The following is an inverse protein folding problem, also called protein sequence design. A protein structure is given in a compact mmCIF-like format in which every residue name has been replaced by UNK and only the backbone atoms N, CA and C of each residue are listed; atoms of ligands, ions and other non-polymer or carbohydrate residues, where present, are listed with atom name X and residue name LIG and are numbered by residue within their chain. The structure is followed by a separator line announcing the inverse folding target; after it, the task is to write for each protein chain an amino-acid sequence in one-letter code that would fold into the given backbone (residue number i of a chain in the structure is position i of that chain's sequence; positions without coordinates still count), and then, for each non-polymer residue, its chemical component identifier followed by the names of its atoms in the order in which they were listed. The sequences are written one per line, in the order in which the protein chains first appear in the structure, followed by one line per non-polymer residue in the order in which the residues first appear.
data_IF_348052139665
#
_entry.id   IF_348052139665
#
_cell.length_a   1.000
_cell.length_b   1.000
_cell.length_c   1.000
_cell.angle_alpha   90.00
_cell.angle_beta   90.00
_cell.angle_gamma   90.00
#
_symmetry.space_group_name_H-M   'P 1'
#
loop_
_entity.id
_entity.type
_entity.pdbx_description
1 polymer ?
#
# COMPACT_ATOMS: atom_id res chain seq x y z
N UNK A 1 2.45 -20.17 -17.27
CA UNK A 1 2.34 -20.71 -15.95
C UNK A 1 0.50 -20.82 -15.59
N UNK A 2 0.50 -21.87 -15.54
CA UNK A 2 -1.16 -22.33 -15.34
C UNK A 2 -1.50 -21.82 -14.32
N UNK A 3 -2.42 -21.26 -13.60
CA UNK A 3 -3.41 -20.95 -13.10
C UNK A 3 -3.66 -22.38 -11.90
N UNK A 4 -3.60 -22.10 -10.48
CA UNK A 4 -3.84 -23.37 -9.28
C UNK A 4 -5.36 -23.71 -9.74
N UNK A 5 -6.16 -23.02 -10.28
CA UNK A 5 -7.44 -23.42 -10.58
C UNK A 5 -7.51 -24.31 -12.21
N UNK A 6 -7.01 -23.42 -12.77
CA UNK A 6 -6.89 -24.78 -14.26
C UNK A 6 -6.19 -25.82 -14.06
N UNK A 7 -5.00 -26.12 -12.94
CA UNK A 7 -4.81 -26.79 -12.64
C UNK A 7 -5.65 -28.09 -11.66
N UNK A 8 -6.25 -27.28 -11.01
CA UNK A 8 -7.14 -28.64 -10.17
C UNK A 8 -8.49 -28.91 -11.53
N UNK A 9 -8.68 -27.87 -12.34
CA UNK A 9 -9.57 -28.48 -13.55
C UNK A 9 -9.34 -29.25 -14.54
N UNK A 10 -7.98 -29.41 -14.78
CA UNK A 10 -7.84 -30.26 -15.43
C UNK A 10 -7.31 -31.89 -14.71
N UNK A 11 -7.25 -31.82 -13.54
CA UNK A 11 -6.77 -32.95 -12.57
C UNK A 11 -7.97 -33.25 -12.58
N UNK A 12 -9.29 -33.23 -12.62
CA UNK A 12 -10.29 -33.54 -12.14
C UNK A 12 -11.28 -33.83 -13.42
N UNK A 13 -11.03 -33.02 -14.21
CA UNK A 13 -11.79 -33.66 -15.95
C UNK A 13 -11.52 -34.93 -16.86
N UNK A 14 -12.68 -35.53 -16.55
CA UNK A 14 -12.46 -36.82 -17.51
C UNK A 14 -11.92 -36.77 -18.99
N UNK A 15 -10.80 -37.43 -19.62
CA UNK A 15 -10.57 -37.41 -20.80
C UNK A 15 -11.22 -37.49 -21.53
N UNK A 16 -12.34 -38.37 -21.18
CA UNK A 16 -13.42 -39.37 -22.14
C UNK A 16 -14.40 -38.35 -22.24
N UNK A 17 -14.80 -37.76 -21.19
CA UNK A 17 -16.53 -37.28 -21.00
C UNK A 17 -16.05 -35.48 -21.37
N UNK A 18 -14.96 -34.92 -20.86
CA UNK A 18 -14.39 -33.79 -21.09
C UNK A 18 -15.14 -32.62 -19.95
N UNK A 19 -15.74 -33.51 -18.76
CA UNK A 19 -16.43 -32.97 -17.80
C UNK A 19 -15.74 -33.25 -16.74
N UNK A 20 -16.00 -32.47 -15.40
CA UNK A 20 -15.46 -32.90 -13.85
C UNK A 20 -16.83 -33.93 -13.27
N UNK A 21 -16.64 -34.76 -12.84
CA UNK A 21 -18.02 -35.70 -12.66
C UNK A 21 -18.05 -35.57 -11.51
N UNK A 22 -17.21 -35.08 -10.23
CA UNK A 22 -16.78 -34.77 -9.06
C UNK A 22 -17.79 -33.37 -8.85
N UNK A 23 -19.06 -33.44 -7.97
CA UNK A 23 -19.97 -32.70 -8.02
C UNK A 23 -19.67 -31.53 -6.94
N UNK A 24 -18.51 -32.08 -6.17
CA UNK A 24 -17.69 -31.26 -4.53
C UNK A 24 -16.87 -30.23 -5.76
N UNK A 25 -15.97 -30.95 -6.40
CA UNK A 25 -14.97 -30.10 -7.51
C UNK A 25 -15.66 -29.12 -8.38
N UNK A 26 -16.82 -29.13 -9.13
CA UNK A 26 -17.06 -28.86 -9.75
C UNK A 26 -18.18 -27.53 -8.94
N UNK A 27 -18.66 -27.66 -7.86
CA UNK A 27 -19.10 -26.44 -7.25
C UNK A 27 -17.61 -25.27 -6.96
N UNK A 28 -16.54 -25.96 -6.46
CA UNK A 28 -15.88 -25.60 -5.93
C UNK A 28 -15.00 -24.62 -6.82
N UNK A 29 -15.29 -25.11 -8.55
CA UNK A 29 -14.61 -24.70 -9.86
C UNK A 29 -15.66 -23.24 -9.92
N UNK A 30 -16.47 -23.75 -10.23
CA UNK A 30 -18.08 -22.64 -10.80
C UNK A 30 -17.67 -21.52 -9.22
N UNK A 31 -17.65 -21.78 -8.13
CA UNK A 31 -17.60 -20.77 -7.06
C UNK A 31 -16.18 -19.54 -7.23
N UNK A 32 -14.83 -20.36 -7.53
CA UNK A 32 -13.71 -19.61 -7.95
C UNK A 32 -13.91 -18.85 -9.13
N UNK A 33 -14.49 -19.53 -10.29
CA UNK A 33 -14.65 -18.91 -11.50
C UNK A 33 -15.38 -17.70 -11.31
N UNK A 34 -16.69 -17.65 -10.66
CA UNK A 34 -17.81 -16.81 -10.45
C UNK A 34 -17.43 -15.54 -9.63
N UNK A 35 -16.12 -16.07 -8.26
CA UNK A 35 -15.77 -15.03 -7.89
C UNK A 35 -14.46 -13.84 -8.80
N UNK A 36 -14.10 -14.48 -9.19
CA UNK A 36 -12.63 -13.81 -10.27
C UNK A 36 -13.90 -13.14 -11.23
N UNK A 37 -14.48 -13.53 -11.23
CA UNK A 37 -15.33 -12.73 -12.53
C UNK A 37 -15.55 -11.61 -11.94
N UNK A 38 -16.47 -11.35 -10.47
CA UNK A 38 -17.20 -10.78 -10.21
C UNK A 38 -16.29 -9.51 -9.47
N UNK A 39 -14.74 -9.95 -9.22
CA UNK A 39 -13.42 -9.40 -8.80
C UNK A 39 -13.24 -8.34 -10.02
N UNK A 40 -13.35 -9.34 -11.20
CA UNK A 40 -12.81 -8.52 -12.49
C UNK A 40 -13.32 -7.56 -12.94
N UNK A 41 -15.06 -7.72 -12.43
CA UNK A 41 -16.12 -7.10 -13.04
C UNK A 41 -16.29 -5.65 -12.16
N UNK A 42 -15.76 -5.97 -11.06
CA UNK A 42 -15.84 -4.86 -9.82
C UNK A 42 -14.43 -4.37 -10.74
N UNK A 43 -13.54 -4.68 -10.43
CA UNK A 43 -12.62 -4.01 -10.93
C UNK A 43 -12.30 -3.04 -12.35
N UNK A 44 -12.96 -3.46 -12.93
CA UNK A 44 -13.64 -2.61 -14.27
C UNK A 44 -14.15 -1.99 -14.32
N UNK A 45 -15.91 -1.73 -13.33
CA UNK A 45 -16.60 -1.04 -13.24
C UNK A 45 -15.97 -0.02 -12.46
N UNK A 46 -15.08 -0.35 -10.73
CA UNK A 46 -14.01 0.49 -10.74
C UNK A 46 -13.32 1.59 -11.85
N UNK A 47 -12.94 1.33 -12.57
CA UNK A 47 -12.34 2.09 -13.80
C UNK A 47 -13.22 2.69 -14.13
N UNK A 48 -14.50 3.18 -14.71
CA UNK A 48 -15.45 4.12 -15.25
C UNK A 48 -15.86 4.52 -14.39
N UNK A 49 -15.99 4.84 -13.38
CA UNK A 49 -16.74 5.86 -12.63
C UNK A 49 -15.71 5.98 -11.10
N UNK A 50 -14.55 5.73 -11.03
CA UNK A 50 -13.41 5.88 -9.81
C UNK A 50 -11.93 6.27 -10.61
N UNK A 51 -11.97 7.46 -10.55
CA UNK A 51 -10.33 8.16 -10.38
C UNK A 51 -10.35 8.01 -8.55
N UNK A 52 -10.76 6.87 -8.08
CA UNK A 52 -10.28 7.07 -6.60
C UNK A 52 -9.98 5.78 -5.97
N UNK A 53 -9.82 4.54 -6.84
CA UNK A 53 -9.01 3.10 -6.46
C UNK A 53 -7.73 3.13 -7.46
N UNK A 54 -7.90 3.38 -8.58
CA UNK A 54 -6.83 3.60 -9.13
C UNK A 54 -5.58 4.44 -8.27
N UNK A 55 -5.56 5.26 -7.69
CA UNK A 55 -5.10 6.04 -6.99
C UNK A 55 -4.64 5.82 -5.12
N UNK A 56 -5.54 4.63 -5.00
CA UNK A 56 -5.13 4.08 -3.61
C UNK A 56 -4.23 3.48 -2.94
N UNK A 57 -3.52 3.64 -4.00
CA UNK A 57 -2.04 3.12 -2.67
C UNK A 57 -0.89 3.76 -3.10
N UNK A 58 -1.06 5.11 -4.19
CA UNK A 58 0.03 6.08 -4.33
C UNK A 58 0.13 7.48 -4.01
N UNK A 59 -0.20 7.41 -2.76
CA UNK A 59 -0.17 9.05 -2.22
C UNK A 59 1.49 9.51 -2.51
N UNK A 60 1.38 10.51 -2.79
CA UNK A 60 2.76 11.65 -2.72
C UNK A 60 2.87 11.60 -1.31
N UNK A 61 4.18 11.48 -1.06
CA UNK A 61 4.34 11.77 0.68
C UNK A 61 3.78 12.64 1.10
N UNK A 62 3.44 14.18 0.80
CA UNK A 62 3.44 15.16 1.47
C UNK A 62 1.18 15.16 1.55
N UNK A 63 0.70 13.86 1.04
CA UNK A 63 -0.46 13.63 1.28
C UNK A 63 -0.79 12.55 2.58
N UNK A 64 0.51 11.41 2.15
CA UNK A 64 0.43 10.62 3.22
C UNK A 64 1.34 11.79 4.83
N UNK A 65 1.87 12.66 4.63
CA UNK A 65 2.25 13.02 5.84
C UNK A 65 1.30 13.53 6.08
N UNK A 66 0.19 14.55 5.37
CA UNK A 66 -1.32 15.54 5.71
C UNK A 66 -1.99 14.05 6.66
N UNK A 67 -2.33 13.21 6.03
CA UNK A 67 -3.07 12.09 6.57
C UNK A 67 -2.27 11.62 8.05
N UNK A 68 -0.80 11.41 8.11
CA UNK A 68 -0.88 11.19 9.53
C UNK A 68 -0.71 12.06 10.26
N UNK A 69 -0.76 13.42 9.99
CA UNK A 69 -0.87 15.18 10.99
C UNK A 69 -2.56 14.69 11.55
N UNK A 70 -3.58 14.63 10.73
CA UNK A 70 -4.55 14.72 10.89
C UNK A 70 -5.28 13.39 11.89
N UNK A 71 -4.30 12.15 11.84
CA UNK A 71 -4.58 11.15 13.22
C UNK A 71 -4.08 11.54 14.20
N UNK A 72 -2.59 12.23 14.31
CA UNK A 72 -2.19 12.58 15.40
C UNK A 72 -2.88 13.79 16.17
N UNK A 73 -3.14 13.81 17.54
CA UNK A 73 -3.86 14.53 18.59
C UNK A 73 -3.33 15.67 18.61
N UNK A 74 -3.76 16.90 18.28
CA UNK A 74 -3.38 18.54 18.63
C UNK A 74 -3.79 19.09 19.77
N UNK A 75 -2.77 19.55 20.19
CA UNK A 75 -3.30 20.32 21.84
C UNK A 75 -2.67 21.77 21.64
N UNK A 76 -2.83 22.58 21.66
CA UNK A 76 -2.42 24.07 21.70
C UNK A 76 -1.67 24.46 20.73
N UNK A 77 -2.00 24.21 19.09
CA UNK A 77 -0.83 24.08 17.76
C UNK A 77 -0.14 23.26 17.94
N UNK A 78 0.48 22.47 18.56
CA UNK A 78 1.23 21.08 18.52
C UNK A 78 0.87 19.77 18.56
N UNK A 79 1.41 19.07 17.92
CA UNK A 79 0.73 17.63 17.49
C UNK A 79 1.65 17.02 18.59
N UNK A 80 1.24 15.95 19.49
CA UNK A 80 1.58 15.29 20.68
C UNK A 80 2.16 13.91 20.18
N UNK A 81 3.69 13.74 20.43
CA UNK A 81 4.40 12.67 20.68
C UNK A 81 5.28 13.12 19.02
N UNK A 82 5.14 13.73 18.41
CA UNK A 82 6.12 14.65 17.17
C UNK A 82 6.63 15.04 17.87
N UNK A 83 8.10 14.97 17.31
CA UNK A 83 8.87 15.77 17.94
C UNK A 83 9.11 16.94 16.82
N UNK A 84 9.59 18.43 17.35
CA UNK A 84 9.31 19.25 16.58
C UNK A 84 9.92 19.46 15.41
N UNK A 85 9.49 19.50 14.40
CA UNK A 85 9.73 19.29 12.92
C UNK A 85 10.13 20.78 12.88
N UNK A 86 11.73 20.57 12.55
CA UNK A 86 12.44 21.74 12.67
C UNK A 86 12.27 22.48 10.86
N UNK A 87 11.09 23.02 10.97
CA UNK A 87 10.67 23.86 9.45
C UNK A 87 10.18 25.02 10.13
N UNK A 88 10.83 25.93 9.34
CA UNK A 88 10.71 27.18 9.70
C UNK A 88 10.42 28.51 10.81
N UNK A 89 11.39 29.31 11.39
CA UNK A 89 11.66 30.55 11.51
C UNK A 89 10.47 31.18 12.20
N UNK A 90 10.80 32.05 13.73
CA UNK A 90 10.36 32.25 14.58
C UNK A 90 10.51 32.18 16.18
N UNK A 91 11.04 32.59 16.76
CA UNK A 91 11.47 33.27 17.97
C UNK A 91 11.39 32.40 19.71
N UNK A 92 12.20 32.28 19.88
CA UNK A 92 13.14 31.93 21.07
C UNK A 92 12.37 31.26 22.56
N UNK A 93 13.31 30.27 22.15
CA UNK A 93 13.53 29.62 23.56
C UNK A 93 14.89 28.62 23.02
N UNK A 94 16.27 28.85 24.11
CA UNK A 94 17.65 28.34 23.94
C UNK A 94 17.49 27.25 24.13
N UNK A 95 17.82 26.46 23.14
CA UNK A 95 17.99 25.21 23.29
C UNK A 95 19.49 25.19 21.81
N UNK A 96 20.61 25.25 22.81
CA UNK A 96 21.82 24.48 22.29
C UNK A 96 21.49 23.68 21.42
N UNK A 97 21.65 22.91 20.18
CA UNK A 97 22.04 22.04 19.95
C UNK A 97 23.22 22.32 19.20
N UNK A 98 25.10 21.32 19.93
CA UNK A 98 25.86 22.01 19.22
C UNK A 98 26.59 21.16 18.32
N UNK A 99 25.92 20.76 17.58
CA UNK A 99 26.55 20.22 15.78
C UNK A 99 25.81 20.52 14.68
N UNK A 100 26.74 21.72 14.31
CA UNK A 100 26.44 22.23 12.89
C UNK A 100 26.38 20.89 12.11
N UNK A 101 25.09 20.77 11.05
CA UNK A 101 24.71 19.72 10.26
C UNK A 101 25.95 19.63 8.98
N UNK A 102 26.57 21.01 9.00
CA UNK A 102 27.75 21.18 8.16
C UNK A 102 28.80 20.23 8.31
N UNK A 103 29.48 20.07 9.90
CA UNK A 103 30.51 19.44 10.14
C UNK A 103 30.35 18.01 10.34
N UNK A 104 29.16 17.79 10.33
CA UNK A 104 28.98 16.30 9.92
C UNK A 104 28.54 15.82 8.46
N UNK A 105 28.15 16.56 7.55
CA UNK A 105 28.12 16.41 5.63
C UNK A 105 30.02 16.22 5.72
N UNK A 106 30.93 17.48 6.33
CA UNK A 106 32.10 17.40 5.90
C UNK A 106 33.22 15.72 6.52
N UNK A 107 32.55 15.23 8.05
CA UNK A 107 33.18 14.31 8.38
C UNK A 107 33.06 13.02 7.51
N UNK A 108 31.65 12.96 7.16
CA UNK A 108 31.39 12.10 6.16
C UNK A 108 32.27 11.60 4.62
N UNK A 109 32.58 12.81 4.65
CA UNK A 109 33.06 12.77 2.85
C UNK A 109 34.57 12.80 2.97
N UNK A 110 34.89 12.65 4.60
CA UNK A 110 36.48 12.51 5.04
C UNK A 110 36.46 11.56 5.01
N UNK A 111 35.74 10.31 5.64
CA UNK A 111 35.79 9.29 6.20
C UNK A 111 36.30 8.15 5.17
N UNK A 112 36.20 8.71 3.80
CA UNK A 112 36.94 7.22 3.16
C UNK A 112 38.23 7.54 2.24
N UNK A 113 39.00 8.54 2.80
CA UNK A 113 40.49 8.21 2.51
C UNK A 113 41.83 7.73 3.26
#
# INVERSE_FOLDING_TARGET
MSTKLELLKSAYTNKQTGQIQDPLIKDVVDLVESRVEDILMTQKATCEDQSTVSSANSLTRDQLNNHVLEAVPKKRGRYVGLDCSISTGGSSASVHCPIPVQDLIEQIKNKNK
#
